data_IF_295804893072
#
_entry.id   IF_295804893072
#
_cell.length_a   1.000
_cell.length_b   1.000
_cell.length_c   1.000
_cell.angle_alpha   90.00
_cell.angle_beta   90.00
_cell.angle_gamma   90.00
#
_symmetry.space_group_name_H-M   'P 1'
#
loop_
_entity.id
_entity.type
_entity.pdbx_description
1 polymer ?
#
# COMPACT_ATOMS: atom_id res chain seq x y z
N UNK A 1 75.05 43.37 -20.86
CA UNK A 1 75.87 42.95 -19.92
C UNK A 1 74.89 42.25 -18.83
N UNK A 2 75.31 41.02 -18.45
CA UNK A 2 74.50 40.18 -17.64
C UNK A 2 73.43 39.63 -17.69
N UNK A 3 73.35 38.31 -17.99
CA UNK A 3 72.45 37.29 -18.18
C UNK A 3 71.49 36.98 -16.99
N UNK A 4 70.21 36.68 -16.60
CA UNK A 4 69.74 36.19 -15.27
C UNK A 4 69.05 35.12 -15.98
N UNK A 5 69.18 33.77 -15.68
CA UNK A 5 68.49 32.47 -15.87
C UNK A 5 67.44 32.48 -14.86
N UNK A 6 65.95 32.41 -15.69
CA UNK A 6 65.00 32.42 -14.55
C UNK A 6 64.51 30.33 -14.91
N UNK A 7 65.16 29.97 -14.02
CA UNK A 7 64.60 28.51 -13.73
C UNK A 7 63.15 28.14 -13.70
N UNK A 8 62.53 27.67 -14.39
CA UNK A 8 60.63 27.28 -14.70
C UNK A 8 60.84 25.73 -13.84
N UNK A 9 60.06 25.74 -12.53
CA UNK A 9 59.83 24.79 -11.90
C UNK A 9 58.33 24.10 -12.43
N UNK A 10 58.29 22.86 -12.73
CA UNK A 10 56.98 22.29 -13.10
C UNK A 10 56.32 21.92 -12.23
N UNK A 11 55.67 22.36 -11.95
CA UNK A 11 54.81 21.73 -10.68
C UNK A 11 53.66 20.44 -11.43
N UNK A 12 54.12 19.46 -11.15
CA UNK A 12 52.79 18.30 -11.25
C UNK A 12 52.16 18.26 -10.37
N UNK A 13 50.90 18.70 -11.00
CA UNK A 13 49.34 18.78 -9.95
C UNK A 13 49.09 17.10 -10.65
N UNK A 14 49.16 16.18 -9.60
CA UNK A 14 48.72 15.33 -9.76
C UNK A 14 47.25 15.23 -9.21
N UNK A 15 46.42 15.24 -10.42
CA UNK A 15 44.16 14.76 -10.28
C UNK A 15 44.31 13.72 -10.17
N UNK A 16 43.74 13.01 -8.52
CA UNK A 16 43.39 12.05 -7.79
C UNK A 16 41.86 11.66 -8.38
N UNK A 17 41.55 11.59 -9.56
CA UNK A 17 40.32 10.79 -10.11
C UNK A 17 40.18 9.70 -9.43
N UNK A 18 39.26 10.11 -8.11
CA UNK A 18 38.51 9.06 -7.61
C UNK A 18 37.49 8.64 -8.60
N UNK A 19 37.47 6.90 -8.33
CA UNK A 19 36.13 6.64 -9.02
C UNK A 19 34.69 7.17 -8.99
N UNK A 20 34.36 7.99 -10.01
CA UNK A 20 33.28 7.89 -10.12
C UNK A 20 32.47 7.04 -9.95
N UNK A 21 31.35 6.28 -8.90
CA UNK A 21 30.31 6.01 -8.07
C UNK A 21 29.48 6.18 -9.21
N UNK A 22 29.14 5.64 -10.64
CA UNK A 22 28.05 5.87 -11.32
C UNK A 22 26.75 5.17 -10.62
N UNK A 23 25.65 6.06 -10.31
CA UNK A 23 24.72 6.26 -9.87
C UNK A 23 23.98 5.38 -10.96
N UNK A 24 23.57 4.04 -10.70
CA UNK A 24 22.77 3.34 -11.25
C UNK A 24 21.38 4.02 -11.49
N UNK A 25 20.95 4.26 -12.98
CA UNK A 25 19.93 5.05 -12.63
C UNK A 25 18.80 3.87 -12.19
N UNK A 26 18.26 5.32 -11.04
CA UNK A 26 16.98 4.89 -10.61
C UNK A 26 16.07 4.20 -11.22
N UNK A 27 15.60 2.82 -10.81
CA UNK A 27 14.63 2.00 -11.78
C UNK A 27 13.61 2.41 -11.70
N UNK A 28 12.97 2.79 -12.63
CA UNK A 28 11.48 3.49 -12.54
C UNK A 28 10.69 2.49 -12.08
N UNK A 29 9.99 2.95 -10.80
CA UNK A 29 9.22 1.78 -10.15
C UNK A 29 8.10 1.17 -10.63
N UNK A 30 8.01 -0.02 -11.17
CA UNK A 30 7.03 -1.42 -11.90
C UNK A 30 5.77 -1.07 -10.92
N UNK A 31 4.88 -1.09 -11.93
CA UNK A 31 3.51 -1.58 -11.53
C UNK A 31 3.03 -2.48 -10.05
N UNK A 32 4.08 -3.44 -9.78
CA UNK A 32 4.22 -4.31 -8.97
C UNK A 32 4.99 -3.90 -7.78
N UNK A 33 6.14 -3.08 -7.94
CA UNK A 33 6.78 -2.56 -7.02
C UNK A 33 5.74 -1.25 -6.40
N UNK A 34 5.30 -0.48 -6.94
CA UNK A 34 4.02 0.03 -6.36
C UNK A 34 3.37 -0.19 -5.58
N UNK A 35 2.62 -1.42 -6.05
CA UNK A 35 1.47 -2.32 -5.68
C UNK A 35 2.01 -2.55 -3.86
N UNK A 36 3.19 -3.52 -4.18
CA UNK A 36 3.76 -4.05 -2.58
C UNK A 36 3.81 -2.46 -1.46
N UNK A 37 4.84 -1.73 -1.91
CA UNK A 37 4.64 -0.63 -1.30
C UNK A 37 3.23 0.14 -0.62
N UNK A 38 2.30 0.03 -1.43
CA UNK A 38 0.67 0.76 -1.33
C UNK A 38 0.10 -0.77 -0.06
N UNK A 39 0.59 -1.59 -0.41
CA UNK A 39 0.08 -2.95 0.49
C UNK A 39 1.05 -2.20 2.25
N UNK A 40 2.27 -2.35 1.63
CA UNK A 40 2.94 -2.26 3.39
C UNK A 40 3.06 -0.46 4.04
N UNK A 41 2.74 0.23 3.16
CA UNK A 41 2.95 1.51 3.81
C UNK A 41 1.39 2.34 3.75
N UNK A 42 0.32 1.83 3.94
CA UNK A 42 -1.54 1.83 3.23
C UNK A 42 -1.59 3.56 4.27
N UNK A 43 -1.10 3.77 5.41
CA UNK A 43 -1.23 4.97 6.23
C UNK A 43 -0.39 6.17 5.32
N UNK A 44 0.88 5.95 5.37
CA UNK A 44 1.57 6.71 4.83
C UNK A 44 0.93 7.47 3.27
N UNK A 45 0.70 6.41 2.44
CA UNK A 45 0.05 6.40 1.33
C UNK A 45 -1.42 7.25 1.14
N UNK A 46 -2.54 7.39 2.24
CA UNK A 46 -3.39 8.35 2.56
C UNK A 46 -2.78 9.21 3.19
N UNK A 47 -2.08 9.46 3.86
CA UNK A 47 -1.43 10.61 4.35
C UNK A 47 -1.10 11.72 3.24
N UNK A 48 -0.28 11.26 2.43
CA UNK A 48 0.55 11.91 1.36
C UNK A 48 -0.36 12.31 0.17
N UNK A 49 -1.49 11.59 0.00
CA UNK A 49 -2.59 11.93 -1.12
C UNK A 49 -3.81 12.75 -0.54
N UNK A 50 -3.90 12.42 0.57
CA UNK A 50 -5.03 13.50 1.43
C UNK A 50 -4.78 15.39 1.52
N UNK A 51 -3.12 15.59 1.50
CA UNK A 51 -2.99 16.80 2.17
C UNK A 51 -4.00 17.22 3.30
N UNK A 52 -4.61 16.72 4.32
CA UNK A 52 -5.06 17.02 5.65
C UNK A 52 -4.60 18.51 6.38
N UNK A 53 -5.59 19.56 6.18
CA UNK A 53 -4.73 20.48 7.00
C UNK A 53 -4.37 20.07 8.77
N UNK A 54 -3.95 20.39 9.45
CA UNK A 54 -3.88 19.97 10.88
C UNK A 54 -5.06 19.62 12.02
N UNK A 55 -6.10 20.50 11.16
CA UNK A 55 -7.80 20.69 12.44
C UNK A 55 -8.42 19.54 11.48
N UNK A 56 -8.20 19.12 10.02
CA UNK A 56 -8.98 18.51 9.53
C UNK A 56 -8.64 16.78 10.13
N UNK A 57 -7.24 16.63 9.89
CA UNK A 57 -6.37 15.26 10.39
C UNK A 57 -6.57 15.52 11.71
N UNK A 58 -6.63 16.28 12.67
CA UNK A 58 -7.62 15.52 13.90
C UNK A 58 -9.01 14.94 14.33
N UNK A 59 -9.72 15.28 13.02
CA UNK A 59 -11.34 14.44 12.88
C UNK A 59 -10.82 13.59 12.33
N UNK A 60 -9.98 13.80 11.20
CA UNK A 60 -10.03 11.92 10.14
C UNK A 60 -9.31 10.77 10.55
N UNK A 61 -8.07 11.11 11.36
CA UNK A 61 -7.11 9.92 11.96
C UNK A 61 -7.90 9.22 12.94
N UNK A 62 -8.27 9.69 13.76
CA UNK A 62 -9.03 8.62 14.65
C UNK A 62 -10.76 8.16 14.20
N UNK A 63 -10.98 8.48 13.08
CA UNK A 63 -11.86 7.51 12.26
C UNK A 63 -10.98 6.19 11.42
N UNK A 64 -10.23 6.83 10.94
CA UNK A 64 -9.33 6.04 9.85
C UNK A 64 -9.01 5.06 10.93
N UNK A 65 -8.29 5.23 12.24
CA UNK A 65 -7.29 3.92 12.91
C UNK A 65 -8.74 3.18 13.53
N UNK A 66 -9.70 3.53 13.66
CA UNK A 66 -10.83 3.18 14.46
C UNK A 66 -11.25 1.52 13.24
N UNK A 67 -11.02 2.34 11.64
CA UNK A 67 -11.59 1.58 10.69
C UNK A 67 -10.50 0.35 10.47
N UNK A 68 -9.35 0.71 9.72
CA UNK A 68 -8.12 0.40 10.20
C UNK A 68 -8.14 -0.95 10.92
N UNK A 69 -8.65 -1.18 12.42
CA UNK A 69 -8.79 -1.80 13.43
C UNK A 69 -9.83 -3.17 13.27
N UNK A 70 -10.71 -2.39 12.70
CA UNK A 70 -11.92 -3.46 12.62
C UNK A 70 -11.94 -3.57 11.57
N UNK A 71 -11.40 -3.55 10.23
CA UNK A 71 -11.10 -4.18 8.84
C UNK A 71 -10.37 -5.26 8.79
N UNK A 72 -8.96 -5.33 9.59
CA UNK A 72 -8.18 -5.98 9.98
C UNK A 72 -9.08 -7.58 10.66
N UNK A 73 -9.60 -7.02 11.71
CA UNK A 73 -10.33 -8.29 12.04
C UNK A 73 -11.11 -9.07 11.00
N UNK A 74 -12.21 -8.65 10.18
CA UNK A 74 -12.83 -8.82 8.82
C UNK A 74 -11.52 -9.62 8.24
N UNK A 75 -10.59 -9.01 7.88
CA UNK A 75 -9.65 -9.72 7.01
C UNK A 75 -9.19 -10.54 7.48
N UNK A 76 -8.46 -11.11 8.53
CA UNK A 76 -8.12 -11.90 9.29
C UNK A 76 -9.74 -13.42 9.04
N UNK A 77 -10.54 -13.28 9.30
CA UNK A 77 -11.92 -14.13 9.18
C UNK A 77 -11.85 -14.44 7.73
N UNK A 78 -12.20 -13.48 6.56
CA UNK A 78 -11.14 -13.95 5.00
C UNK A 78 -10.19 -14.53 4.89
N UNK A 79 -9.24 -14.48 5.44
CA UNK A 79 -7.76 -15.16 5.39
C UNK A 79 -8.13 -16.51 5.88
N UNK A 80 -8.90 -16.62 7.06
CA UNK A 80 -8.98 -18.12 7.82
C UNK A 80 -10.01 -19.01 6.89
N UNK A 81 -10.86 -18.64 6.02
CA UNK A 81 -11.95 -18.93 5.40
C UNK A 81 -11.33 -19.69 4.03
N UNK A 82 -10.12 -18.77 3.38
CA UNK A 82 -9.45 -19.12 2.13
C UNK A 82 -8.52 -20.22 2.94
N UNK A 83 -7.47 -20.10 3.68
CA UNK A 83 -7.10 -21.17 4.52
C UNK A 83 -7.89 -22.48 4.37
N UNK A 84 -9.13 -22.12 4.90
CA UNK A 84 -9.29 -23.88 5.24
C UNK A 84 -9.64 -24.22 3.57
N UNK A 85 -10.47 -23.58 3.24
CA UNK A 85 -11.00 -23.77 1.74
C UNK A 85 -9.68 -24.72 0.90
N UNK A 86 -8.11 -23.47 1.34
CA UNK A 86 -6.95 -24.50 0.11
C UNK A 86 -6.34 -25.94 1.21
N UNK A 87 -6.51 -25.69 2.10
CA UNK A 87 -5.96 -26.92 2.91
C UNK A 87 -7.15 -28.17 2.94
N UNK A 88 -8.15 -27.86 2.65
CA UNK A 88 -9.47 -29.26 2.44
C UNK A 88 -9.95 -29.19 0.93
N UNK A 89 -9.40 -28.53 -0.41
CA UNK A 89 -10.00 -28.66 -1.66
C UNK A 89 -9.82 -29.96 -2.12
N UNK A 90 -8.67 -30.78 -1.65
CA UNK A 90 -8.82 -31.97 -2.26
C UNK A 90 -9.92 -33.07 -1.47
N UNK A 91 -10.44 -32.61 -0.42
CA UNK A 91 -11.49 -33.63 0.59
C UNK A 91 -12.71 -32.79 0.18
N UNK A 92 -12.89 -31.61 -0.32
CA UNK A 92 -14.06 -30.59 0.15
C UNK A 92 -15.23 -31.49 -0.09
N UNK A 93 -16.20 -31.63 0.98
CA UNK A 93 -17.28 -31.55 1.07
C UNK A 93 -18.30 -30.90 0.54
N UNK A 94 -19.73 -31.07 0.36
CA UNK A 94 -20.59 -29.85 -0.23
C UNK A 94 -21.09 -29.50 0.96
N UNK A 95 -20.78 -29.94 1.93
CA UNK A 95 -21.25 -29.38 3.35
C UNK A 95 -20.14 -28.29 4.21
N UNK A 96 -19.08 -28.64 3.85
CA UNK A 96 -17.94 -27.70 4.17
C UNK A 96 -17.70 -26.61 2.69
N UNK A 97 -18.18 -26.96 1.80
CA UNK A 97 -18.04 -25.77 0.65
C UNK A 97 -19.21 -24.82 0.99
N UNK A 98 -20.47 -24.97 1.40
CA UNK A 98 -21.63 -24.31 1.49
C UNK A 98 -21.29 -23.50 2.80
N UNK A 99 -20.49 -24.09 3.88
CA UNK A 99 -19.90 -23.30 5.21
C UNK A 99 -19.28 -22.13 4.73
N UNK A 100 -17.86 -22.26 4.35
CA UNK A 100 -17.19 -21.90 4.08
C UNK A 100 -17.86 -20.74 2.93
N UNK A 101 -18.23 -20.67 1.70
CA UNK A 101 -19.01 -19.93 1.16
C UNK A 101 -20.03 -18.88 2.12
N UNK A 102 -20.60 -19.50 3.18
CA UNK A 102 -21.58 -18.87 3.67
C UNK A 102 -20.89 -17.94 5.07
N UNK A 103 -19.62 -18.19 5.44
CA UNK A 103 -18.63 -17.38 6.39
C UNK A 103 -18.12 -16.38 5.25
N UNK A 104 -17.19 -16.88 3.89
CA UNK A 104 -16.54 -15.97 2.98
C UNK A 104 -18.15 -14.60 3.00
N UNK A 105 -18.92 -14.91 2.13
CA UNK A 105 -20.04 -13.71 2.14
C UNK A 105 -20.42 -13.28 3.25
N UNK A 106 -20.59 -13.79 4.49
CA UNK A 106 -21.28 -13.23 5.83
C UNK A 106 -19.40 -11.93 5.70
N UNK A 107 -18.66 -12.60 5.53
CA UNK A 107 -17.53 -11.41 5.89
C UNK A 107 -17.97 -10.47 5.02
N UNK A 108 -17.51 -10.60 3.55
CA UNK A 108 -17.45 -9.47 2.75
C UNK A 108 -18.55 -8.61 3.15
N UNK A 109 -19.55 -8.94 3.53
CA UNK A 109 -21.20 -7.96 4.09
C UNK A 109 -20.46 -6.89 4.76
N UNK A 110 -19.92 -7.80 5.69
CA UNK A 110 -19.16 -7.32 7.17
C UNK A 110 -18.39 -5.84 6.67
N UNK A 111 -17.70 -6.38 5.48
CA UNK A 111 -16.35 -5.39 5.37
C UNK A 111 -17.46 -4.32 4.43
N UNK A 112 -18.31 -4.57 3.82
CA UNK A 112 -19.26 -3.19 2.78
C UNK A 112 -19.92 -2.28 4.32
N UNK A 113 -20.52 -2.92 5.11
CA UNK A 113 -20.91 -2.31 6.15
C UNK A 113 -20.17 -1.42 6.90
N UNK A 114 -18.98 -1.91 7.16
CA UNK A 114 -18.20 -1.32 7.99
C UNK A 114 -17.53 -0.16 6.77
N UNK A 115 -17.27 0.07 5.81
CA UNK A 115 -16.81 0.94 5.01
C UNK A 115 -17.78 1.99 4.88
N UNK A 116 -18.79 1.24 4.65
CA UNK A 116 -20.11 2.44 4.27
C UNK A 116 -20.33 3.23 5.40
N UNK A 117 -20.46 2.99 6.76
CA UNK A 117 -20.49 3.45 8.14
C UNK A 117 -18.94 3.86 7.87
N UNK A 118 -18.04 4.45 7.82
CA UNK A 118 -16.24 5.38 7.64
C UNK A 118 -17.09 5.82 6.84
N UNK A 119 -17.25 5.88 5.76
CA UNK A 119 -17.75 7.05 4.25
C UNK A 119 -18.98 8.13 4.36
N UNK A 120 -19.68 7.60 5.41
CA UNK A 120 -20.48 8.63 6.00
C UNK A 120 -19.85 9.20 7.21
N UNK A 121 -19.33 8.95 7.96
CA UNK A 121 -18.17 9.74 9.29
C UNK A 121 -17.54 10.50 8.55
N UNK A 122 -16.61 9.80 7.42
CA UNK A 122 -15.88 10.70 6.72
C UNK A 122 -16.32 12.08 6.07
N UNK A 123 -17.55 12.25 5.48
CA UNK A 123 -18.18 13.31 4.74
C UNK A 123 -18.80 13.72 5.42
N UNK A 124 -18.82 13.92 6.93
CA UNK A 124 -19.38 14.38 7.78
C UNK A 124 -17.87 15.89 8.28
N UNK A 125 -16.99 14.94 8.30
CA UNK A 125 -15.48 15.53 8.88
C UNK A 125 -15.05 16.23 8.35
N UNK A 126 -15.09 16.24 6.75
CA UNK A 126 -13.98 16.29 5.77
C UNK A 126 -14.83 17.40 4.48
N UNK A 127 -14.04 18.32 3.85
CA UNK A 127 -14.62 18.87 2.96
C UNK A 127 -15.18 17.97 1.60
N UNK A 128 -16.21 17.96 1.12
CA UNK A 128 -16.81 16.55 0.11
C UNK A 128 -15.51 16.38 -0.99
N UNK A 129 -14.96 17.26 -1.83
CA UNK A 129 -13.60 16.90 -2.41
C UNK A 129 -12.59 15.81 -1.65
N UNK A 130 -12.17 16.30 -0.79
CA UNK A 130 -11.11 15.33 0.46
C UNK A 130 -11.83 14.39 0.73
N UNK A 131 -13.40 14.57 1.21
CA UNK A 131 -13.96 12.91 1.41
C UNK A 131 -14.05 11.79 -0.12
N UNK A 132 -14.55 12.52 -1.17
CA UNK A 132 -14.57 11.53 -1.86
C UNK A 132 -13.08 10.94 -2.36
N UNK A 133 -12.29 11.91 -2.40
CA UNK A 133 -10.83 11.60 -2.56
C UNK A 133 -10.20 10.52 -1.70
N UNK A 134 -10.33 10.35 -0.33
CA UNK A 134 -10.75 9.03 0.65
C UNK A 134 -10.87 7.65 -0.03
N UNK A 135 -12.45 8.22 -0.41
CA UNK A 135 -13.26 6.88 -0.87
C UNK A 135 -12.61 6.62 -2.09
N UNK A 136 -12.01 6.88 -2.92
CA UNK A 136 -10.92 6.77 -4.07
C UNK A 136 -10.01 5.94 -3.82
N UNK A 137 -8.79 6.32 -3.20
CA UNK A 137 -7.98 5.52 -2.19
C UNK A 137 -8.35 4.11 -1.79
N UNK A 138 -9.48 4.25 -1.27
CA UNK A 138 -9.49 3.02 -0.43
C UNK A 138 -9.85 1.98 -0.99
N UNK A 139 -11.09 2.25 -2.14
CA UNK A 139 -11.25 1.76 -3.12
C UNK A 139 -10.20 1.00 -4.17
N UNK A 140 -9.41 1.73 -4.60
CA UNK A 140 -8.08 1.57 -5.37
C UNK A 140 -7.37 1.00 -4.52
N UNK A 141 -7.00 0.81 -3.37
CA UNK A 141 -6.23 -0.32 -2.26
C UNK A 141 -6.66 -1.44 -2.25
N UNK A 142 -8.69 -1.65 -1.63
CA UNK A 142 -9.47 -3.26 -1.77
C UNK A 142 -9.01 -3.35 -2.78
N UNK A 143 -9.43 -3.08 -4.32
CA UNK A 143 -9.45 -3.78 -4.92
C UNK A 143 -7.89 -4.57 -5.39
N UNK A 144 -6.65 -3.67 -5.22
CA UNK A 144 -5.65 -4.18 -5.40
C UNK A 144 -5.83 -5.68 -4.43
N UNK A 145 -5.99 -5.52 -3.17
CA UNK A 145 -6.04 -6.68 -2.28
C UNK A 145 -6.39 -7.62 -2.81
N UNK A 146 -8.19 -7.28 -3.02
CA UNK A 146 -8.88 -8.30 -3.58
C UNK A 146 -8.51 -9.20 -4.70
N UNK A 147 -8.17 -8.66 -5.67
CA UNK A 147 -7.65 -9.15 -6.54
C UNK A 147 -6.27 -10.00 -6.49
N UNK A 148 -5.14 -9.79 -5.60
CA UNK A 148 -4.36 -10.52 -4.69
C UNK A 148 -4.96 -12.06 -4.05
N UNK A 149 -5.92 -11.66 -3.58
CA UNK A 149 -6.64 -12.61 -2.91
C UNK A 149 -7.01 -13.57 -3.85
N UNK A 150 -7.73 -13.49 -4.74
CA UNK A 150 -8.35 -14.14 -5.68
C UNK A 150 -7.60 -15.00 -7.03
N UNK A 151 -6.45 -14.23 -7.17
CA UNK A 151 -5.18 -15.05 -7.76
C UNK A 151 -4.91 -16.15 -7.73
N UNK A 152 -4.63 -16.46 -5.76
CA UNK A 152 -4.17 -17.27 -5.13
C UNK A 152 -5.14 -18.66 -5.09
N UNK A 153 -6.31 -18.14 -5.47
CA UNK A 153 -7.31 -18.71 -4.64
C UNK A 153 -7.52 -20.28 -6.04
N UNK A 154 -7.45 -21.32 -6.22
CA UNK A 154 -8.20 -21.86 -6.96
C UNK A 154 -9.57 -22.47 -7.27
N UNK A 155 -9.91 -22.67 -8.54
CA UNK A 155 -11.21 -23.33 -9.04
C UNK A 155 -11.66 -24.68 -7.75
N UNK A 156 -12.98 -24.56 -7.84
CA UNK A 156 -13.35 -25.75 -7.24
C UNK A 156 -13.43 -26.95 -8.36
N UNK A 157 -12.69 -28.15 -8.20
CA UNK A 157 -12.62 -29.00 -9.32
C UNK A 157 -14.25 -30.04 -9.08
#
# INVERSE_FOLDING_TARGET
MKNVLLAAGIALAASVMGPAWAQAPAEKPTAESVKQAAIADKRGLVEKNMQLTAEEGKKFWPLYDTYQRDLDKIVQRQNRVVLDYVNSEASLTDANAKRLATEFMAADKDEQALRDKLFHKVMDVLPPKKAIRYIQIENKLRTINSYQIAERIPLVR
#
